data_IF_818759915032
#
_entry.id   IF_818759915032
#
_cell.length_a   1.000
_cell.length_b   1.000
_cell.length_c   1.000
_cell.angle_alpha   90.00
_cell.angle_beta   90.00
_cell.angle_gamma   90.00
#
_symmetry.space_group_name_H-M   'P 1'
#
loop_
_entity.id
_entity.type
_entity.pdbx_description
1 polymer ?
#
# COMPACT_ATOMS: atom_id res chain seq x y z
N UNK A 1 -14.90 -16.27 8.86
CA UNK A 1 -15.65 -16.80 7.55
C UNK A 1 -15.20 -16.18 6.35
N UNK A 2 -14.73 -17.33 5.61
CA UNK A 2 -14.41 -16.27 4.27
C UNK A 2 -16.21 -16.46 2.84
N UNK A 3 -16.24 -15.14 2.48
CA UNK A 3 -17.05 -15.33 1.45
C UNK A 3 -16.71 -14.81 -0.16
N UNK A 4 -16.93 -15.57 -1.15
CA UNK A 4 -16.54 -15.16 -2.63
C UNK A 4 -17.78 -15.06 -3.09
N UNK A 5 -17.70 -13.77 -3.68
CA UNK A 5 -18.78 -13.59 -4.73
C UNK A 5 -18.31 -13.42 -6.58
N UNK A 6 -18.72 -13.78 -7.29
CA UNK A 6 -18.53 -14.05 -8.69
C UNK A 6 -19.58 -12.78 -9.44
N UNK A 7 -19.04 -11.85 -10.14
CA UNK A 7 -20.32 -11.01 -10.70
C UNK A 7 -19.42 -9.25 -10.89
N UNK A 8 -20.19 -8.43 -10.97
CA UNK A 8 -19.55 -7.12 -11.40
C UNK A 8 -19.76 -6.49 -9.77
N UNK A 9 -18.61 -6.08 -9.39
CA UNK A 9 -17.69 -5.03 -8.35
C UNK A 9 -18.73 -4.55 -7.56
N UNK A 10 -19.42 -3.41 -8.63
CA UNK A 10 -20.37 -2.42 -8.57
C UNK A 10 -21.59 -2.45 -8.06
N UNK A 11 -22.32 -3.95 -8.67
CA UNK A 11 -23.37 -4.69 -8.13
C UNK A 11 -22.93 -5.33 -6.90
N UNK A 12 -22.27 -6.30 -6.55
CA UNK A 12 -22.44 -6.99 -5.42
C UNK A 12 -22.08 -6.04 -3.95
N UNK A 13 -21.10 -5.33 -4.13
CA UNK A 13 -20.99 -4.49 -3.03
C UNK A 13 -22.20 -3.32 -2.45
N UNK A 14 -23.21 -3.24 -3.56
CA UNK A 14 -24.62 -2.81 -3.12
C UNK A 14 -25.15 -3.61 -1.70
N UNK A 15 -24.75 -4.80 -1.46
CA UNK A 15 -25.15 -6.08 -0.27
C UNK A 15 -24.27 -5.85 0.69
N UNK A 16 -23.32 -4.90 0.57
CA UNK A 16 -21.99 -4.69 1.58
C UNK A 16 -22.80 -3.76 2.65
N UNK A 17 -23.09 -3.48 4.01
CA UNK A 17 -23.59 -3.08 4.76
C UNK A 17 -22.58 -1.79 4.82
N UNK A 18 -23.22 -0.34 5.25
CA UNK A 18 -22.59 0.78 5.20
C UNK A 18 -21.52 0.82 6.35
N UNK A 19 -20.36 1.15 6.50
CA UNK A 19 -19.19 1.02 7.11
C UNK A 19 -18.48 -0.01 7.67
N UNK A 20 -19.22 -1.61 7.83
CA UNK A 20 -18.93 -2.31 7.55
C UNK A 20 -17.54 -2.96 7.43
N UNK A 21 -16.73 -2.54 6.80
CA UNK A 21 -15.39 -3.27 5.92
C UNK A 21 -14.11 -2.47 7.23
N UNK A 22 -13.05 -2.81 7.61
CA UNK A 22 -12.26 -2.30 8.24
C UNK A 22 -11.08 -2.15 6.79
N UNK A 23 -11.16 -2.71 5.93
CA UNK A 23 -9.58 -2.62 4.66
C UNK A 23 -10.09 -3.07 3.58
N UNK A 24 -10.09 -2.26 2.30
CA UNK A 24 -10.19 -2.61 1.31
C UNK A 24 -8.99 -3.19 0.59
N UNK A 25 -8.39 -4.05 0.20
CA UNK A 25 -7.02 -3.80 -0.71
C UNK A 25 -7.88 -4.70 -2.35
N UNK A 26 -7.30 -4.10 -3.31
CA UNK A 26 -7.63 -4.34 -4.33
C UNK A 26 -6.97 -4.17 -5.58
N UNK A 27 -6.74 -5.41 -6.37
CA UNK A 27 -5.96 -4.80 -8.00
C UNK A 27 -7.06 -4.66 -8.64
N UNK A 28 -7.09 -3.28 -9.27
CA UNK A 28 -7.99 -3.07 -10.06
C UNK A 28 -7.39 -3.15 -11.38
N UNK A 29 -8.67 -3.28 -12.23
CA UNK A 29 -8.13 -3.19 -14.02
C UNK A 29 -7.69 -1.86 -14.02
N UNK A 30 -6.84 -1.79 -15.02
CA UNK A 30 -5.39 -0.98 -15.24
C UNK A 30 -6.20 -0.22 -17.12
N UNK A 31 -6.90 -0.85 -17.46
CA UNK A 31 -6.86 -1.07 -19.20
C UNK A 31 -5.76 -0.80 -20.02
N UNK A 32 -4.72 -1.74 -19.42
CA UNK A 32 -3.57 -1.46 -20.37
C UNK A 32 -2.93 -2.59 -20.99
N UNK A 33 -4.05 -3.53 -20.57
CA UNK A 33 -4.11 -5.01 -21.84
C UNK A 33 -5.18 -4.75 -23.17
N UNK A 34 -5.09 -6.05 -23.64
CA UNK A 34 -5.90 -6.51 -24.75
C UNK A 34 -6.84 -7.70 -24.08
N UNK A 35 -6.62 -7.70 -22.83
CA UNK A 35 -8.09 -8.69 -22.09
C UNK A 35 -9.52 -7.79 -22.27
N UNK A 36 -10.57 -8.62 -22.41
CA UNK A 36 -12.07 -7.81 -22.15
C UNK A 36 -12.16 -7.37 -20.92
N UNK A 37 -11.63 -8.27 -19.73
CA UNK A 37 -12.23 -7.98 -18.61
C UNK A 37 -11.02 -6.94 -18.32
N UNK A 38 -10.27 -5.95 -18.41
CA UNK A 38 -8.96 -5.34 -17.97
C UNK A 38 -10.12 -3.64 -18.71
N UNK A 39 -10.77 -3.60 -18.20
CA UNK A 39 -11.80 -1.88 -18.34
C UNK A 39 -11.27 -1.37 -16.76
N UNK A 40 -10.95 -0.27 -17.48
CA UNK A 40 -11.54 0.89 -16.00
C UNK A 40 -12.41 0.63 -15.54
N UNK A 41 -13.11 0.74 -14.40
CA UNK A 41 -14.05 0.73 -13.60
C UNK A 41 -14.09 2.51 -13.24
N UNK A 42 -15.53 2.95 -13.38
CA UNK A 42 -15.97 4.57 -13.73
C UNK A 42 -15.38 4.62 -11.80
N UNK A 43 -14.33 5.79 -11.98
CA UNK A 43 -14.24 6.25 -10.53
C UNK A 43 -15.27 6.68 -9.71
N UNK A 44 -16.14 7.26 -10.07
CA UNK A 44 -17.08 7.99 -9.10
C UNK A 44 -17.79 6.98 -8.74
N UNK A 45 -18.33 6.07 -9.23
CA UNK A 45 -19.12 4.65 -8.90
C UNK A 45 -18.03 4.04 -7.75
N UNK A 46 -16.98 3.97 -8.11
CA UNK A 46 -16.14 3.19 -7.73
C UNK A 46 -16.26 3.90 -5.74
N UNK A 47 -15.30 5.25 -6.34
CA UNK A 47 -15.69 5.74 -4.73
C UNK A 47 -16.94 5.87 -3.99
N UNK A 48 -17.68 5.86 -4.28
CA UNK A 48 -19.02 5.93 -4.00
C UNK A 48 -19.13 4.97 -3.15
N UNK A 49 -19.35 3.48 -3.29
CA UNK A 49 -19.08 2.19 -2.92
C UNK A 49 -18.27 2.51 -1.77
N UNK A 50 -17.39 2.37 -2.23
CA UNK A 50 -16.06 2.38 -1.52
C UNK A 50 -15.64 3.59 0.05
N UNK A 51 -16.59 4.55 -0.21
CA UNK A 51 -16.70 5.83 1.18
C UNK A 51 -17.59 4.97 1.49
N UNK A 52 -18.93 4.35 1.42
CA UNK A 52 -20.03 3.70 2.02
C UNK A 52 -19.80 2.56 2.70
N UNK A 53 -18.97 1.65 2.21
CA UNK A 53 -18.77 0.76 2.78
C UNK A 53 -17.27 0.40 3.87
N UNK A 54 -16.50 1.69 3.79
CA UNK A 54 -15.10 1.12 4.67
C UNK A 54 -15.88 2.47 5.90
N UNK A 55 -14.94 1.65 7.18
CA UNK A 55 -15.34 2.35 8.11
C UNK A 55 -14.54 3.44 8.28
N UNK A 56 -14.77 4.59 9.11
CA UNK A 56 -14.47 5.87 9.62
C UNK A 56 -12.12 5.78 9.68
N UNK A 57 -12.32 4.71 10.03
CA UNK A 57 -11.03 4.62 10.38
C UNK A 57 -10.24 3.63 9.57
N UNK A 58 -10.74 2.59 8.28
CA UNK A 58 -10.34 1.87 7.54
C UNK A 58 -8.97 2.30 6.47
N UNK A 59 -8.87 1.39 6.23
CA UNK A 59 -7.87 1.98 4.72
C UNK A 59 -8.40 1.68 3.64
N UNK A 60 -8.08 2.35 2.39
CA UNK A 60 -8.44 1.60 0.89
C UNK A 60 -7.22 1.81 0.61
N UNK A 61 -6.10 0.41 -0.30
CA UNK A 61 -5.07 0.31 -0.71
C UNK A 61 -5.33 -0.47 -1.91
N UNK A 62 -4.78 -0.05 -2.99
CA UNK A 62 -5.09 0.14 -4.36
C UNK A 62 -3.98 -0.44 -5.19
N UNK A 63 -3.61 -1.38 -5.72
CA UNK A 63 -2.79 -1.63 -6.49
C UNK A 63 -2.73 -0.55 -7.70
N UNK A 64 -1.34 -0.05 -8.75
CA UNK A 64 -1.65 0.61 -9.53
C UNK A 64 -0.30 0.58 -10.52
N UNK A 65 -0.33 1.01 -11.62
CA UNK A 65 0.85 1.12 -12.59
C UNK A 65 0.71 2.59 -13.31
N UNK A 66 1.29 3.43 -13.25
CA UNK A 66 0.88 4.62 -14.77
C UNK A 66 1.11 4.18 -15.82
N UNK A 67 0.31 4.76 -16.53
CA UNK A 67 -0.37 6.09 -16.23
C UNK A 67 -1.99 5.93 -15.39
N UNK A 68 -2.31 4.63 -15.25
CA UNK A 68 -3.50 4.57 -14.36
C UNK A 68 -3.33 4.89 -12.86
N UNK A 69 -2.60 4.52 -12.26
CA UNK A 69 -1.83 5.43 -11.26
C UNK A 69 -2.23 6.85 -11.16
N UNK A 70 -1.67 7.57 -12.02
CA UNK A 70 -2.31 9.14 -12.06
C UNK A 70 -3.33 9.29 -11.54
N UNK A 71 -4.08 8.63 -13.10
CA UNK A 71 -5.58 8.68 -13.10
C UNK A 71 -6.39 8.40 -11.63
N UNK A 72 -5.98 7.66 -10.61
CA UNK A 72 -6.68 6.80 -9.79
C UNK A 72 -6.23 7.94 -8.76
N UNK A 73 -5.21 8.32 -8.50
CA UNK A 73 -4.86 9.40 -7.49
C UNK A 73 -5.45 10.54 -7.49
N UNK A 74 -5.75 11.27 -9.32
CA UNK A 74 -6.08 12.06 -8.94
C UNK A 74 -7.69 12.22 -8.82
N UNK A 75 -8.17 10.64 -8.79
CA UNK A 75 -9.45 10.44 -8.86
C UNK A 75 -10.13 11.06 -7.12
N UNK A 76 -9.35 11.21 -6.39
CA UNK A 76 -9.56 10.89 -4.90
C UNK A 76 -8.91 11.94 -4.04
N UNK A 77 -8.21 13.26 -4.42
CA UNK A 77 -6.66 13.53 -4.08
C UNK A 77 -7.70 14.00 -2.77
N UNK A 78 -8.30 14.12 -1.78
CA UNK A 78 -8.97 14.24 -1.04
C UNK A 78 -8.00 13.39 0.27
N UNK A 79 -8.81 12.28 0.03
CA UNK A 79 -8.34 11.05 0.84
C UNK A 79 -7.20 10.34 0.54
N UNK A 80 -6.37 10.12 -0.75
CA UNK A 80 -5.08 10.06 -1.34
C UNK A 80 -4.24 10.34 -0.14
N UNK A 81 -3.27 9.70 0.23
CA UNK A 81 -2.22 9.66 1.45
C UNK A 81 -0.73 9.46 0.72
N UNK A 82 -0.35 8.67 0.79
CA UNK A 82 0.89 8.24 -0.38
C UNK A 82 1.40 7.12 -0.91
N UNK A 83 2.31 6.70 -1.57
CA UNK A 83 2.11 5.18 -2.23
C UNK A 83 3.22 4.69 -1.64
N UNK A 84 2.78 3.16 -1.11
CA UNK A 84 3.89 2.38 -1.24
C UNK A 84 4.85 1.71 -2.58
N UNK A 85 5.55 1.84 -2.74
CA UNK A 85 6.23 1.19 -4.02
C UNK A 85 6.58 -0.49 -3.79
N UNK A 86 6.54 -1.29 -4.49
CA UNK A 86 6.70 -2.67 -4.61
C UNK A 86 7.48 -2.85 -5.46
N UNK A 87 8.84 -3.31 -5.35
CA UNK A 87 9.73 -3.56 -5.77
C UNK A 87 10.22 -5.22 -5.61
N UNK A 88 9.84 -5.19 -7.99
CA UNK A 88 9.76 -6.67 -8.01
C UNK A 88 11.55 -7.06 -8.00
N UNK A 89 11.91 -8.20 -8.03
CA UNK A 89 13.17 -9.01 -8.76
C UNK A 89 13.42 -8.82 -9.88
N UNK A 90 12.77 -8.72 -10.62
CA UNK A 90 12.58 -8.51 -12.15
C UNK A 90 11.84 -7.48 -12.55
N UNK A 91 12.51 -7.01 -13.82
CA UNK A 91 11.75 -5.91 -14.84
C UNK A 91 10.67 -6.51 -15.73
N UNK A 92 9.97 -6.12 -15.72
CA UNK A 92 8.18 -6.77 -16.59
C UNK A 92 8.30 -6.21 -18.08
N UNK A 93 9.24 -4.62 -18.38
CA UNK A 93 9.40 -4.52 -19.71
C UNK A 93 10.88 -4.99 -20.75
N UNK A 94 11.09 -6.52 -20.13
CA UNK A 94 11.52 -6.55 -21.24
C UNK A 94 11.82 -6.34 -22.24
N UNK A 95 11.65 -6.65 -23.57
CA UNK A 95 10.85 -5.84 -24.60
C UNK A 95 11.92 -4.62 -25.40
N UNK A 96 11.45 -3.85 -24.06
CA UNK A 96 11.40 -2.24 -24.42
C UNK A 96 12.90 -1.85 -23.43
N UNK A 97 13.46 -2.56 -22.99
CA UNK A 97 14.85 -1.66 -22.23
C UNK A 97 15.75 -1.55 -22.84
N UNK A 98 15.37 -1.83 -24.66
CA UNK A 98 16.62 -0.89 -25.25
C UNK A 98 16.06 0.45 -25.61
N UNK A 99 14.81 0.57 -25.52
CA UNK A 99 14.00 2.10 -25.63
C UNK A 99 13.65 3.52 -24.37
N UNK A 100 13.65 2.36 -23.34
CA UNK A 100 13.37 3.15 -21.79
C UNK A 100 13.54 1.81 -21.11
N UNK A 101 14.00 3.06 -19.72
CA UNK A 101 14.38 1.89 -18.67
C UNK A 101 13.43 1.45 -18.14
N UNK A 102 14.13 0.10 -17.50
CA UNK A 102 13.77 -1.21 -16.59
C UNK A 102 12.88 -0.99 -15.88
N UNK A 103 10.87 -1.69 -16.07
CA UNK A 103 10.24 -1.82 -14.88
C UNK A 103 10.16 -2.38 -13.82
N UNK A 104 10.76 -2.44 -12.79
CA UNK A 104 10.63 -3.32 -11.60
C UNK A 104 9.80 -2.48 -10.52
N UNK A 105 9.26 -1.45 -10.58
CA UNK A 105 7.95 -1.12 -9.61
C UNK A 105 6.72 -1.14 -10.13
N UNK A 106 6.41 -1.36 -8.58
CA UNK A 106 4.63 -1.33 -8.99
C UNK A 106 3.46 -0.27 -7.78
N UNK A 107 2.97 0.38 -8.12
CA UNK A 107 2.41 1.68 -7.01
C UNK A 107 1.28 1.17 -6.25
N UNK A 108 1.43 0.76 -5.29
CA UNK A 108 0.20 0.47 -3.78
C UNK A 108 0.13 2.07 -3.59
N UNK A 109 -0.98 2.51 -3.70
CA UNK A 109 -1.67 4.05 -3.05
C UNK A 109 -2.36 3.84 -2.23
N UNK A 110 -2.37 4.36 -1.15
CA UNK A 110 -3.04 4.17 0.50
C UNK A 110 -3.68 5.67 -0.02
N UNK A 111 -5.43 5.42 0.47
CA UNK A 111 -6.30 6.19 0.60
C UNK A 111 -7.13 6.17 1.93
N UNK A 112 -7.00 7.49 3.24
CA UNK A 112 -8.00 6.91 4.06
C UNK A 112 -9.01 8.82 4.57
N UNK A 113 -9.85 8.70 5.20
CA UNK A 113 -10.35 9.91 5.45
C UNK A 113 -9.87 10.16 6.79
N UNK A 114 -10.01 9.41 8.11
CA UNK A 114 -9.56 9.96 8.95
C UNK A 114 -7.94 8.87 9.43
N UNK A 115 -7.23 9.27 10.52
CA UNK A 115 -6.02 8.12 10.20
C UNK A 115 -6.63 6.72 10.82
N UNK A 116 -6.27 6.12 9.49
CA UNK A 116 -6.41 4.82 9.50
C UNK A 116 -6.26 3.36 10.67
N UNK A 117 -6.47 2.40 10.95
CA UNK A 117 -5.25 1.40 11.71
C UNK A 117 -3.94 1.12 11.37
N UNK A 118 -2.94 1.46 11.63
CA UNK A 118 -1.40 1.01 11.03
C UNK A 118 -0.59 0.73 11.98
N UNK A 119 -0.25 -0.68 12.13
CA UNK A 119 0.49 -1.51 12.60
C UNK A 119 1.67 -1.87 11.83
N UNK A 120 2.50 -0.72 11.97
CA UNK A 120 4.36 -1.09 11.22
C UNK A 120 4.52 -2.05 11.56
N UNK A 121 5.29 -2.92 10.04
CA UNK A 121 5.67 -4.08 10.52
C UNK A 121 6.99 -4.09 10.57
N UNK A 122 7.90 -3.79 11.83
CA UNK A 122 9.23 -3.55 12.02
C UNK A 122 10.09 -3.68 11.31
N UNK A 123 11.02 -3.26 10.46
CA UNK A 123 12.02 -4.40 9.82
C UNK A 123 13.40 -4.43 10.90
N UNK A 124 14.26 -5.58 11.19
CA UNK A 124 15.36 -5.83 11.72
C UNK A 124 16.49 -4.83 10.98
N UNK A 125 17.26 -4.29 11.67
CA UNK A 125 18.28 -3.59 11.08
C UNK A 125 19.72 -3.69 11.45
N UNK A 126 20.11 -4.55 10.61
CA UNK A 126 21.75 -5.01 11.20
C UNK A 126 22.87 -4.21 11.12
N UNK A 127 22.53 -2.50 10.79
CA UNK A 127 23.29 -1.72 10.79
C UNK A 127 24.39 -0.83 12.38
N UNK A 128 24.89 0.05 12.12
CA UNK A 128 25.29 0.49 13.88
C UNK A 128 24.13 1.36 14.16
N UNK A 129 23.96 0.65 15.86
CA UNK A 129 22.95 1.07 16.58
C UNK A 129 23.38 2.45 17.09
N UNK A 130 22.42 3.43 16.87
CA UNK A 130 22.18 4.41 17.35
C UNK A 130 21.65 4.47 18.91
N UNK A 131 22.57 4.74 19.94
CA UNK A 131 22.20 4.75 21.15
C UNK A 131 22.73 6.46 21.54
N UNK A 132 22.03 6.88 21.47
CA UNK A 132 21.87 8.52 22.09
C UNK A 132 21.87 8.36 23.60
N UNK A 133 23.46 7.73 24.32
CA UNK A 133 23.58 8.04 25.39
C UNK A 133 24.12 9.07 25.74
N UNK A 134 23.46 9.76 26.58
CA UNK A 134 23.59 11.32 27.54
C UNK A 134 24.96 11.50 27.66
N UNK A 135 25.79 11.67 26.75
CA UNK A 135 27.33 11.80 27.83
C UNK A 135 27.03 13.30 27.92
N UNK A 136 27.30 13.59 28.96
CA UNK A 136 27.61 14.83 29.47
C UNK A 136 26.35 16.22 29.38
N UNK A 137 25.21 15.75 29.56
CA UNK A 137 23.58 16.41 29.47
C UNK A 137 23.63 17.37 28.35
N UNK A 138 24.27 17.06 27.17
CA UNK A 138 23.59 17.42 26.05
C UNK A 138 23.13 16.61 25.36
N UNK A 139 21.65 16.60 25.20
CA UNK A 139 20.63 15.92 24.19
C UNK A 139 21.07 16.56 23.42
N UNK A 140 21.15 15.76 22.03
CA UNK A 140 21.01 16.11 20.64
C UNK A 140 19.36 17.03 20.57
N UNK A 141 18.82 17.84 20.22
CA UNK A 141 17.98 18.62 19.90
C UNK A 141 16.85 17.50 18.97
N UNK A 142 16.08 16.93 19.32
CA UNK A 142 15.01 16.58 18.89
C UNK A 142 13.60 17.87 18.86
N UNK A 143 13.24 18.28 17.73
CA UNK A 143 12.06 19.30 17.85
C UNK A 143 11.03 19.31 17.15
N UNK A 144 9.91 18.64 17.99
CA UNK A 144 8.83 18.62 16.84
C UNK A 144 8.09 19.73 15.99
N UNK A 145 7.10 19.83 15.10
CA UNK A 145 6.98 20.50 13.89
C UNK A 145 6.78 21.65 14.88
N UNK A 146 5.74 21.58 16.44
CA UNK A 146 5.82 22.54 17.00
C UNK A 146 6.89 23.08 17.99
N UNK A 147 7.98 23.08 17.90
CA UNK A 147 9.32 23.39 18.11
C UNK A 147 9.66 23.22 19.83
N UNK A 148 8.50 21.87 19.88
CA UNK A 148 8.87 21.21 21.50
C UNK A 148 9.92 20.51 21.46
N UNK A 149 10.59 20.68 22.56
CA UNK A 149 12.41 19.79 23.66
C UNK A 149 11.73 18.12 23.92
N UNK A 150 11.65 17.38 22.99
CA UNK A 150 11.03 16.37 23.68
C UNK A 150 12.69 15.22 24.05
N UNK A 151 12.71 15.51 25.25
CA UNK A 151 13.84 15.00 26.01
C UNK A 151 13.32 13.75 26.32
N UNK A 152 13.07 12.47 25.77
CA UNK A 152 12.95 10.97 25.90
C UNK A 152 14.02 10.07 25.78
N UNK A 153 15.03 9.35 26.17
CA UNK A 153 15.66 8.35 26.16
C UNK A 153 15.08 7.72 25.06
N UNK A 154 16.28 7.46 24.09
CA UNK A 154 16.46 6.97 22.99
C UNK A 154 17.11 5.43 23.23
N UNK A 155 15.92 4.09 23.16
CA UNK A 155 17.01 2.90 23.27
C UNK A 155 16.72 2.52 21.95
N UNK A 156 17.56 2.20 21.04
CA UNK A 156 17.95 1.42 19.63
C UNK A 156 17.29 0.06 19.73
N UNK A 157 16.74 -0.51 19.71
CA UNK A 157 15.76 -2.31 19.83
C UNK A 157 16.31 -2.96 18.56
N UNK A 158 17.63 -2.38 17.72
CA UNK A 158 17.78 -2.93 16.57
C UNK A 158 16.83 -3.09 15.38
N UNK A 159 15.57 -2.52 15.29
CA UNK A 159 14.49 -2.37 14.68
C UNK A 159 14.40 -0.80 14.08
N UNK A 160 13.49 -0.83 12.91
CA UNK A 160 13.35 0.93 11.95
C UNK A 160 12.10 0.27 11.28
N UNK A 161 11.15 1.36 11.02
CA UNK A 161 10.09 1.90 10.71
C UNK A 161 10.08 1.32 9.43
N UNK A 162 8.88 0.74 9.00
CA UNK A 162 8.84 0.46 7.49
C UNK A 162 9.19 2.20 6.53
N UNK A 163 9.88 1.48 5.29
CA UNK A 163 10.18 2.88 4.18
C UNK A 163 9.36 2.73 3.48
N UNK A 164 8.91 3.43 2.09
CA UNK A 164 7.32 3.71 1.04
C UNK A 164 8.43 2.47 -0.16
N UNK A 165 9.30 1.79 -0.09
CA UNK A 165 10.26 0.86 -0.84
C UNK A 165 10.19 -0.83 -0.28
N UNK A 166 9.53 -1.59 -0.77
CA UNK A 166 8.67 -2.81 -0.27
C UNK A 166 9.30 -3.99 -1.22
N UNK A 167 10.45 -4.78 -0.36
CA UNK A 167 10.78 -5.76 -1.76
C UNK A 167 9.92 -7.28 -1.29
N UNK A 168 9.25 -7.51 -2.31
CA UNK A 168 9.21 -9.20 -2.56
C UNK A 168 9.10 -9.77 -3.48
N UNK A 169 9.35 -10.86 -3.36
CA UNK A 169 9.38 -11.80 -4.90
C UNK A 169 8.11 -12.21 -4.96
N UNK A 170 7.95 -12.29 -6.46
CA UNK A 170 6.96 -12.71 -7.50
C UNK A 170 6.40 -14.41 -6.83
N UNK A 171 5.20 -14.87 -6.87
CA UNK A 171 5.18 -16.34 -6.75
C UNK A 171 5.24 -17.39 -7.79
N UNK A 172 5.42 -16.52 -8.83
CA UNK A 172 5.10 -17.04 -10.46
C UNK A 172 6.28 -18.92 -10.45
N UNK A 173 7.21 -18.73 -9.79
CA UNK A 173 8.25 -19.73 -9.33
C UNK A 173 7.29 -21.14 -8.66
N UNK A 174 6.04 -20.64 -7.96
CA UNK A 174 5.63 -21.31 -6.61
C UNK A 174 3.92 -22.14 -6.93
N UNK A 175 3.55 -20.98 -7.69
CA UNK A 175 1.96 -21.24 -8.12
C UNK A 175 1.60 -20.01 -8.93
N UNK A 176 1.68 -20.66 -10.05
CA UNK A 176 1.27 -19.79 -11.36
C UNK A 176 -0.32 -19.79 -11.60
N UNK A 177 -0.99 -19.62 -10.71
CA UNK A 177 -2.73 -19.54 -10.78
C UNK A 177 -2.57 -18.36 -11.94
N UNK A 178 -2.90 -17.90 -11.81
CA UNK A 178 -3.13 -16.20 -12.67
C UNK A 178 -1.36 -15.42 -13.11
N UNK A 179 -1.94 -14.94 -14.52
CA UNK A 179 0.10 -14.31 -14.69
C UNK A 179 0.15 -13.10 -14.51
N UNK A 180 -1.19 -12.38 -13.77
CA UNK A 180 -0.84 -11.39 -12.71
C UNK A 180 -1.06 -11.41 -11.44
N UNK A 181 -0.88 -12.26 -11.02
CA UNK A 181 -1.21 -12.73 -9.35
C UNK A 181 -0.25 -12.20 -8.63
N UNK A 182 -0.55 -10.89 -7.79
CA UNK A 182 -0.11 -10.66 -6.35
C UNK A 182 0.67 -11.47 -5.94
N UNK A 183 1.97 -11.42 -4.81
CA UNK A 183 2.61 -12.29 -4.37
C UNK A 183 1.59 -12.18 -2.82
N UNK A 184 1.49 -13.60 -2.42
CA UNK A 184 0.87 -13.88 -1.08
C UNK A 184 1.64 -13.25 -0.01
N UNK A 185 3.20 -12.57 -0.25
CA UNK A 185 3.86 -12.33 1.13
C UNK A 185 3.62 -10.51 1.29
N UNK A 186 3.04 -10.24 0.01
CA UNK A 186 3.25 -8.77 -0.03
C UNK A 186 1.48 -8.23 0.48
N UNK A 187 0.55 -9.22 0.04
CA UNK A 187 -1.28 -9.07 0.63
C UNK A 187 -0.87 -9.08 1.98
N UNK A 188 -0.18 -10.57 2.48
CA UNK A 188 -0.72 -10.65 4.30
C UNK A 188 0.15 -9.35 4.82
N UNK A 189 1.62 -8.68 4.53
CA UNK A 189 2.20 -7.40 5.11
C UNK A 189 1.03 -6.16 4.51
N UNK A 190 0.68 -6.12 4.24
CA UNK A 190 -0.42 -5.49 3.64
C UNK A 190 -1.72 -5.23 4.33
N UNK A 191 -2.25 -6.34 4.98
CA UNK A 191 -3.18 -6.75 5.75
C UNK A 191 -2.73 -6.47 6.96
N UNK A 192 -1.75 -7.16 7.62
CA UNK A 192 -1.05 -6.71 8.94
C UNK A 192 -0.79 -5.30 9.15
N UNK A 193 -0.29 -5.02 8.14
CA UNK A 193 -0.17 -3.34 8.30
C UNK A 193 -1.54 -3.06 8.47
N UNK A 194 -2.62 -2.38 7.81
CA UNK A 194 -3.80 -1.92 7.92
C UNK A 194 -5.33 -2.31 8.32
N UNK A 195 -4.74 -3.40 8.78
CA UNK A 195 -5.99 -4.12 9.57
C UNK A 195 -5.98 -4.75 10.75
N UNK A 196 -6.86 -4.96 11.56
CA UNK A 196 -6.54 -5.49 12.98
C UNK A 196 -6.93 -6.81 12.87
#
# INVERSE_FOLDING_TARGET
>A
MIELYNGDCLEIMKNIPDKSVDMILCDLPYGTTKYSWDIIIPFDKLWEQYSRIIKDNGAIVLFGQDPFSSLLRCSNLKDYKYDIYWEKEWITNIMQVKKRVGKNIENISVFYKNQCTYNPQMIKYDGPTRSNKVKNGKLGKLVDDNNNKFVKEYVDNGTRYPTQVWKFKRDILTSNLHPTQKPVALLEELIKTFSN
#
